data_IF_367539614058
#
_entry.id   IF_367539614058
#
_cell.length_a   1.000
_cell.length_b   1.000
_cell.length_c   1.000
_cell.angle_alpha   90.00
_cell.angle_beta   90.00
_cell.angle_gamma   90.00
#
_symmetry.space_group_name_H-M   'P 1'
#
loop_
_entity.id
_entity.type
_entity.pdbx_description
1 polymer ?
#
# COMPACT_ATOMS: atom_id res chain seq x y z
N UNK A 1 17.38 7.57 -11.62
CA UNK A 1 16.28 7.94 -10.80
C UNK A 1 15.89 7.69 -9.82
N UNK A 2 15.51 7.79 -8.62
CA UNK A 2 15.17 6.93 -7.48
C UNK A 2 13.31 6.55 -8.09
N UNK A 3 13.64 5.31 -7.87
CA UNK A 3 12.19 4.31 -7.84
C UNK A 3 11.29 5.41 -7.57
N UNK A 4 9.96 5.40 -7.36
CA UNK A 4 8.55 5.82 -6.84
C UNK A 4 7.95 4.24 -6.91
N UNK A 5 7.80 4.26 -5.43
CA UNK A 5 7.37 2.77 -5.00
C UNK A 5 5.56 3.25 -4.70
N UNK A 6 4.15 2.44 -4.56
CA UNK A 6 2.87 3.04 -4.34
C UNK A 6 2.69 1.84 -3.45
N UNK A 7 1.89 2.33 -2.42
CA UNK A 7 1.03 1.37 -1.30
C UNK A 7 0.11 2.16 -0.87
N UNK A 8 -1.09 1.24 -1.89
CA UNK A 8 -2.41 1.50 -1.78
C UNK A 8 -3.06 1.08 -0.41
N UNK A 9 -4.05 1.54 -0.07
CA UNK A 9 -4.71 0.67 1.47
C UNK A 9 -5.76 2.11 2.13
N UNK A 10 -6.89 1.09 2.85
CA UNK A 10 -8.06 1.89 3.25
C UNK A 10 -7.14 2.91 4.35
N UNK A 11 -6.12 2.42 5.12
CA UNK A 11 -5.57 2.88 6.37
C UNK A 11 -6.19 2.97 7.64
N UNK A 12 -7.37 2.41 7.88
CA UNK A 12 -8.89 2.82 8.56
C UNK A 12 -8.75 1.84 10.26
N UNK A 13 -7.69 2.13 10.84
CA UNK A 13 -6.75 3.23 10.81
C UNK A 13 -5.37 2.77 10.32
N UNK A 14 -4.12 3.52 9.79
CA UNK A 14 -2.92 2.98 9.63
C UNK A 14 -2.45 1.93 10.70
N UNK A 15 -2.11 1.12 10.51
CA UNK A 15 -1.25 0.83 12.37
C UNK A 15 0.15 0.15 11.56
N UNK A 16 1.18 -0.49 12.72
CA UNK A 16 2.56 -0.57 12.74
C UNK A 16 2.90 -1.87 11.83
N UNK A 17 1.70 -2.75 11.52
CA UNK A 17 1.90 -3.57 10.09
C UNK A 17 2.06 -2.85 9.13
N UNK A 18 1.47 -2.05 8.75
CA UNK A 18 1.61 -0.50 7.09
C UNK A 18 3.19 -0.21 7.17
N UNK A 19 3.17 0.64 8.26
CA UNK A 19 4.47 1.47 7.97
C UNK A 19 5.57 0.23 8.15
N UNK A 20 5.72 -0.94 8.79
CA UNK A 20 6.83 -1.99 9.19
C UNK A 20 7.22 -2.47 7.28
N UNK A 21 6.18 -2.37 6.88
CA UNK A 21 6.31 -3.10 4.93
C UNK A 21 6.60 -2.33 4.68
N UNK A 22 5.90 -0.61 4.68
CA UNK A 22 6.04 0.03 3.61
C UNK A 22 7.80 0.75 3.64
N UNK A 23 8.47 0.61 5.12
CA UNK A 23 9.96 0.86 5.35
C UNK A 23 10.82 -0.28 4.75
N UNK A 24 10.76 -1.52 5.05
CA UNK A 24 11.46 -2.51 4.39
C UNK A 24 11.51 -2.60 2.90
N UNK A 25 10.30 -2.27 2.50
CA UNK A 25 9.71 -2.00 0.61
C UNK A 25 11.10 -1.04 0.26
N UNK A 26 10.85 0.32 1.03
CA UNK A 26 11.59 1.36 0.63
C UNK A 26 13.26 1.01 0.69
N UNK A 27 13.47 0.49 1.92
CA UNK A 27 14.87 0.07 1.55
C UNK A 27 15.35 -1.12 1.14
N UNK A 28 14.79 -2.16 0.56
CA UNK A 28 14.64 -3.46 -0.30
C UNK A 28 14.98 -2.89 -1.88
N UNK A 29 14.14 -1.51 -1.78
CA UNK A 29 13.88 -1.23 -3.31
C UNK A 29 14.93 0.07 -3.83
N UNK A 30 15.70 0.44 -2.34
CA UNK A 30 16.45 2.10 -2.47
C UNK A 30 14.78 3.12 -2.93
N UNK A 31 13.56 3.43 -2.67
CA UNK A 31 13.41 3.57 -3.60
C UNK A 31 12.24 4.91 -2.27
N UNK A 32 11.11 5.71 -2.95
CA UNK A 32 10.38 6.51 -1.96
C UNK A 32 9.01 5.69 -2.11
N UNK A 33 8.28 5.40 -1.15
CA UNK A 33 7.51 4.68 -1.30
C UNK A 33 6.04 5.86 -0.66
N UNK A 34 4.97 6.07 -1.50
CA UNK A 34 3.87 6.80 -1.40
C UNK A 34 2.61 5.95 -1.03
N UNK A 35 2.09 6.37 0.46
CA UNK A 35 1.00 5.50 1.32
C UNK A 35 -0.14 6.34 0.52
N UNK A 36 -1.32 5.60 -0.31
CA UNK A 36 -2.36 6.44 -1.13
C UNK A 36 -3.27 5.98 -0.41
N UNK A 37 -4.06 6.38 0.46
CA UNK A 37 -5.06 6.37 1.00
C UNK A 37 -6.37 6.29 -0.01
N UNK A 38 -6.95 4.78 -0.50
CA UNK A 38 -7.93 4.82 -1.05
C UNK A 38 -9.49 5.61 -0.89
N UNK A 39 -10.25 6.27 -2.28
CA UNK A 39 -11.16 7.00 -1.52
C UNK A 39 -12.38 6.04 -1.14
N UNK A 40 -12.71 5.47 -2.26
CA UNK A 40 -13.76 4.34 -1.89
C UNK A 40 -13.04 2.58 -2.85
N UNK A 41 -12.95 1.96 -2.18
CA UNK A 41 -12.13 0.75 -1.99
C UNK A 41 -13.37 0.02 -3.00
N UNK A 42 -12.85 -0.75 -4.01
CA UNK A 42 -14.47 -1.00 -4.86
C UNK A 42 -15.19 -2.51 -4.34
N UNK A 43 -13.98 -3.13 -3.31
CA UNK A 43 -14.53 -4.36 -2.99
C UNK A 43 -14.54 -4.22 -1.14
N UNK A 44 -14.91 -3.15 -0.66
CA UNK A 44 -14.30 -2.91 0.91
C UNK A 44 -15.39 -2.25 1.53
N UNK A 45 -16.08 -2.68 2.50
CA UNK A 45 -17.08 -1.43 2.98
C UNK A 45 -16.50 -0.39 3.29
N UNK A 46 -17.60 0.90 3.30
CA UNK A 46 -16.64 2.45 3.26
C UNK A 46 -15.93 2.73 4.75
N UNK A 47 -14.92 3.20 4.72
CA UNK A 47 -13.93 3.45 6.08
C UNK A 47 -14.71 4.16 6.90
N UNK A 48 -14.31 3.74 8.54
CA UNK A 48 -15.27 4.54 9.65
C UNK A 48 -14.98 5.61 9.72
N UNK A 49 -13.34 5.92 9.35
CA UNK A 49 -12.62 7.20 9.50
C UNK A 49 -12.95 7.93 8.22
N UNK A 50 -13.11 9.26 8.40
CA UNK A 50 -13.09 10.29 6.75
C UNK A 50 -11.85 9.82 6.24
N UNK A 51 -12.04 10.58 4.81
CA UNK A 51 -10.81 10.56 4.01
C UNK A 51 -9.38 11.49 4.70
N UNK A 52 -9.98 12.84 5.45
CA UNK A 52 -8.88 13.86 5.94
C UNK A 52 -8.30 13.50 7.64
N UNK A 53 -9.11 12.25 8.43
CA UNK A 53 -8.38 11.73 9.55
C UNK A 53 -7.97 10.25 9.18
N UNK A 54 -7.85 10.03 7.86
CA UNK A 54 -7.28 9.15 7.36
C UNK A 54 -5.95 9.60 6.87
N UNK A 55 -5.91 10.71 6.63
CA UNK A 55 -4.86 11.34 6.16
C UNK A 55 -3.82 11.78 7.06
N UNK A 56 -4.39 12.34 8.56
CA UNK A 56 -4.04 13.25 9.39
C UNK A 56 -3.43 11.63 10.49
N UNK A 57 -3.93 11.12 10.30
CA UNK A 57 -2.98 9.23 10.84
C UNK A 57 -1.70 8.97 10.17
N UNK A 58 -1.92 9.34 9.33
CA UNK A 58 -0.93 8.83 8.20
C UNK A 58 0.31 10.09 8.22
N UNK A 59 0.09 11.14 7.96
CA UNK A 59 0.99 12.47 8.05
C UNK A 59 2.02 12.01 9.53
N UNK A 60 0.97 12.20 10.44
CA UNK A 60 1.43 11.99 11.92
C UNK A 60 2.24 10.91 12.17
N UNK A 61 2.10 9.57 11.59
CA UNK A 61 2.61 8.56 11.69
C UNK A 61 3.77 8.50 10.91
N UNK A 62 3.85 9.18 9.99
CA UNK A 62 5.05 9.63 9.05
C UNK A 62 6.21 11.16 9.56
N UNK A 63 5.75 11.52 10.39
CA UNK A 63 6.83 12.78 10.91
C UNK A 63 8.10 12.23 10.70
N UNK A 64 8.92 13.26 10.56
CA UNK A 64 10.02 13.41 10.54
C UNK A 64 11.00 12.04 10.12
N UNK A 65 10.47 11.64 8.99
CA UNK A 65 10.81 10.78 7.80
C UNK A 65 10.83 10.97 6.32
N UNK A 66 11.67 10.79 5.22
CA UNK A 66 11.60 11.60 4.11
C UNK A 66 11.09 10.10 2.88
N UNK A 67 11.32 8.95 3.62
CA UNK A 67 11.52 7.59 2.91
C UNK A 67 10.02 7.22 2.48
N UNK A 68 9.09 7.65 3.30
CA UNK A 68 7.76 7.19 2.94
C UNK A 68 7.18 8.96 2.91
N UNK A 69 5.63 8.36 2.16
CA UNK A 69 5.18 10.05 1.58
C UNK A 69 3.62 9.48 2.08
N UNK A 70 2.56 10.88 2.38
CA UNK A 70 1.41 10.78 2.01
C UNK A 70 1.53 10.83 0.30
N UNK A 71 0.68 10.08 -0.16
CA UNK A 71 0.14 10.42 -1.31
C UNK A 71 -1.72 10.72 -1.53
N UNK A 72 -2.31 11.72 -1.40
CA UNK A 72 -3.57 11.94 -1.42
C UNK A 72 -4.78 11.93 -3.10
N UNK A 73 -3.87 11.93 -3.75
CA UNK A 73 -5.00 11.41 -5.10
C UNK A 73 -5.68 10.81 -5.57
N UNK A 74 -5.52 9.35 -5.03
CA UNK A 74 -7.11 9.02 -4.76
C UNK A 74 -8.45 9.65 -4.50
N UNK A 75 -7.80 9.96 -3.43
CA UNK A 75 -9.09 10.85 -2.70
C UNK A 75 -9.79 12.24 -3.04
N UNK A 76 -8.96 12.65 -4.00
CA UNK A 76 -9.32 13.95 -4.77
C UNK A 76 -9.91 13.56 -6.09
N UNK A 77 -10.25 11.89 -6.36
CA UNK A 77 -10.94 11.86 -7.42
C UNK A 77 -12.90 11.19 -7.41
N UNK A 78 -13.54 11.40 -7.78
CA UNK A 78 -15.01 11.03 -8.02
C UNK A 78 -14.87 9.34 -8.15
N UNK A 79 -15.95 8.90 -7.55
CA UNK A 79 -15.73 7.37 -7.40
C UNK A 79 -14.91 6.47 -6.96
N UNK A 80 -14.94 5.28 -7.77
CA UNK A 80 -14.34 4.21 -7.08
C UNK A 80 -12.70 4.33 -7.54
N UNK A 81 -11.64 3.58 -6.82
CA UNK A 81 -10.05 3.76 -6.87
C UNK A 81 -9.77 2.36 -7.48
N UNK A 82 -9.45 2.86 -8.31
CA UNK A 82 -8.98 1.59 -9.69
C UNK A 82 -7.40 2.13 -9.90
N UNK A 83 -6.63 1.12 -9.54
CA UNK A 83 -5.02 0.92 -9.73
C UNK A 83 -4.58 1.34 -11.15
N UNK A 84 -4.87 1.47 -11.85
CA UNK A 84 -4.37 1.46 -13.15
C UNK A 84 -4.60 2.76 -13.72
N UNK A 85 -5.74 3.81 -13.16
CA UNK A 85 -5.82 5.10 -13.24
C UNK A 85 -5.31 5.59 -12.53
N UNK A 86 -4.53 5.46 -11.13
CA UNK A 86 -3.43 5.89 -9.98
C UNK A 86 -2.38 5.91 -11.01
N UNK A 87 -1.71 5.08 -11.76
CA UNK A 87 -0.83 4.33 -12.43
C UNK A 87 -0.73 5.67 -13.43
N UNK A 88 -1.68 5.84 -14.20
CA UNK A 88 -1.96 6.36 -15.21
C UNK A 88 -1.21 7.80 -14.95
N UNK A 89 -2.41 7.99 -14.10
CA UNK A 89 -1.65 9.63 -13.61
C UNK A 89 -0.13 10.20 -12.68
N UNK A 90 -0.15 8.73 -12.32
CA UNK A 90 1.29 9.29 -12.32
C UNK A 90 2.54 8.82 -13.23
N UNK A 91 2.17 8.07 -14.06
CA UNK A 91 3.26 8.47 -15.63
C UNK A 91 2.69 10.04 -16.15
N UNK A 92 1.72 10.50 -16.33
CA UNK A 92 1.44 11.66 -16.71
C UNK A 92 2.39 13.26 -15.69
N UNK A 93 2.45 12.89 -14.71
CA UNK A 93 3.40 13.64 -13.43
C UNK A 93 4.56 13.01 -13.63
N UNK A 94 5.17 12.01 -13.54
CA UNK A 94 6.35 11.64 -13.54
C UNK A 94 7.65 11.49 -14.92
N UNK A 95 6.70 10.93 -15.87
CA UNK A 95 7.09 10.94 -17.38
C UNK A 95 7.06 9.60 -17.47
N UNK A 96 7.39 8.95 -18.63
CA UNK A 96 7.65 7.68 -19.12
C UNK A 96 8.73 7.35 -18.94
N UNK A 97 9.94 7.51 -17.98
CA UNK A 97 11.30 7.25 -17.91
C UNK A 97 11.27 6.72 -16.59
N UNK A 98 10.47 7.39 -15.82
CA UNK A 98 10.37 6.96 -14.15
C UNK A 98 9.89 6.02 -13.92
N UNK A 99 11.01 5.32 -12.91
CA UNK A 99 10.62 3.49 -12.54
C UNK A 99 9.50 3.69 -11.43
N UNK A 100 8.64 3.51 -11.93
CA UNK A 100 7.08 3.02 -10.84
C UNK A 100 6.82 1.78 -10.63
N UNK A 101 7.12 1.77 -9.02
CA UNK A 101 6.67 0.44 -8.50
C UNK A 101 5.37 0.38 -7.84
N UNK A 102 4.47 -1.09 -8.26
CA UNK A 102 3.33 -0.78 -7.47
C UNK A 102 3.32 -1.99 -6.42
N UNK A 103 3.52 -1.82 -5.18
CA UNK A 103 3.68 -2.55 -3.88
C UNK A 103 1.76 -3.41 -3.49
N UNK A 104 2.53 -4.50 -3.53
CA UNK A 104 0.94 -5.74 -3.52
C UNK A 104 1.13 -6.97 -2.34
N UNK A 105 0.71 -7.34 -1.60
CA UNK A 105 0.62 -8.00 -0.96
C UNK A 105 0.10 -9.56 -1.84
N UNK A 106 0.88 -10.78 -0.91
CA UNK A 106 0.50 -12.03 -1.65
C UNK A 106 -0.93 -12.19 -2.23
N UNK A 107 -1.90 -11.95 -1.38
CA UNK A 107 -2.73 -12.39 -1.90
C UNK A 107 -3.77 -11.67 -2.69
N UNK A 108 -3.32 -10.01 -2.81
CA UNK A 108 -3.49 -8.87 -3.57
C UNK A 108 -3.21 -9.36 -5.16
N UNK A 109 -1.83 -9.45 -5.17
CA UNK A 109 -0.85 -10.13 -6.89
C UNK A 109 -1.95 -11.32 -7.28
N UNK A 110 -1.94 -12.59 -6.24
CA UNK A 110 -2.94 -13.70 -6.59
C UNK A 110 -4.54 -13.07 -7.03
N UNK A 111 -5.39 -11.92 -6.94
CA UNK A 111 -6.06 -11.60 -7.12
C UNK A 111 -5.96 -10.36 -8.27
N UNK A 112 -4.82 -10.32 -8.56
CA UNK A 112 -4.78 -9.25 -10.03
C UNK A 112 -5.61 -9.23 -11.20
N UNK A 113 -5.81 -10.63 -11.71
CA UNK A 113 -6.75 -11.20 -12.75
C UNK A 113 -8.28 -10.42 -12.64
N UNK A 114 -8.64 -9.97 -11.41
CA UNK A 114 -9.84 -9.58 -10.97
C UNK A 114 -10.04 -8.22 -11.12
N UNK A 115 -8.63 -7.36 -11.07
CA UNK A 115 -8.69 -5.95 -11.14
C UNK A 115 -9.16 -5.38 -12.42
N UNK A 116 -9.47 -3.94 -12.68
CA UNK A 116 -9.58 -3.27 -13.74
C UNK A 116 -8.40 -2.58 -14.13
N UNK A 117 -8.63 -3.57 -16.04
CA UNK A 117 -7.23 -3.57 -17.13
C UNK A 117 -6.11 -4.37 -16.16
N UNK A 118 -5.83 -5.21 -15.85
CA UNK A 118 -5.11 -5.75 -15.00
C UNK A 118 -3.35 -5.79 -15.65
N UNK A 119 -3.72 -6.28 -16.72
CA UNK A 119 -2.55 -6.30 -17.89
C UNK A 119 -1.78 -5.37 -18.18
N UNK A 120 -2.52 -3.98 -18.24
CA UNK A 120 -2.09 -2.89 -18.13
C UNK A 120 -1.24 -2.42 -17.00
N UNK A 121 -1.29 -2.60 -16.19
CA UNK A 121 -0.72 -2.65 -14.78
C UNK A 121 0.44 -2.96 -14.90
N UNK A 122 1.21 -3.85 -15.71
CA UNK A 122 2.59 -4.16 -16.19
C UNK A 122 3.19 -3.36 -17.36
N UNK A 123 2.41 -2.62 -18.09
CA UNK A 123 2.84 -1.65 -18.73
C UNK A 123 3.21 -0.47 -18.36
N UNK A 124 2.47 0.08 -16.80
CA UNK A 124 2.59 1.36 -16.08
C UNK A 124 3.67 1.30 -14.74
N UNK A 125 3.76 0.31 -14.26
CA UNK A 125 4.64 -0.13 -13.19
C UNK A 125 5.45 -1.61 -13.24
N UNK A 126 6.57 -1.59 -12.36
CA UNK A 126 6.65 -2.66 -11.90
C UNK A 126 5.75 -3.15 -10.74
N UNK A 127 5.52 -4.74 -10.61
CA UNK A 127 5.18 -5.09 -9.40
C UNK A 127 5.13 -6.03 -8.38
N UNK A 128 5.59 -5.27 -7.64
CA UNK A 128 6.68 -6.26 -6.23
C UNK A 128 5.74 -6.76 -4.97
N UNK A 129 5.62 -8.19 -5.35
CA UNK A 129 4.95 -8.77 -4.03
C UNK A 129 5.63 -8.90 -3.31
N UNK A 130 4.74 -8.31 -2.09
CA UNK A 130 5.32 -8.38 -0.37
C UNK A 130 5.26 -10.04 0.24
N UNK A 131 5.98 -10.43 0.64
CA UNK A 131 5.66 -12.00 1.19
C UNK A 131 5.38 -11.86 2.22
N UNK A 132 5.30 -13.07 3.13
CA UNK A 132 5.66 -13.51 4.15
C UNK A 132 6.60 -15.02 4.39
N UNK A 133 7.71 -14.90 4.78
CA UNK A 133 8.56 -16.24 4.75
C UNK A 133 7.65 -17.00 4.98
N UNK A 134 8.29 -18.17 4.15
CA UNK A 134 7.47 -19.57 4.28
C UNK A 134 6.11 -19.84 3.38
N UNK A 135 5.20 -18.92 3.06
CA UNK A 135 4.33 -18.90 1.96
C UNK A 135 4.83 -19.24 0.37
N UNK A 136 4.16 -20.24 0.02
CA UNK A 136 4.03 -20.24 -1.66
C UNK A 136 3.84 -19.08 -2.46
N UNK A 137 4.69 -18.94 -3.53
CA UNK A 137 3.73 -17.40 -5.05
C UNK A 137 2.34 -18.14 -5.10
N UNK A 138 1.47 -16.92 -4.67
CA UNK A 138 0.22 -17.65 -5.18
C UNK A 138 -0.08 -17.96 -6.74
N UNK A 139 1.00 -17.54 -7.34
CA UNK A 139 0.46 -17.46 -8.90
C UNK A 139 -0.48 -19.27 -9.82
N UNK A 140 -1.25 -18.49 -10.36
CA UNK A 140 -1.99 -19.86 -11.03
C UNK A 140 -3.05 -18.97 -12.31
N UNK A 141 -3.02 -20.02 -13.40
CA UNK A 141 -3.72 -19.37 -14.31
C UNK A 141 -3.10 -18.46 -15.00
N UNK A 142 -3.99 -17.36 -15.60
CA UNK A 142 -3.71 -16.35 -16.47
C UNK A 142 -2.29 -15.02 -15.89
N UNK A 143 -2.07 -15.19 -14.43
CA UNK A 143 -1.50 -14.31 -13.76
C UNK A 143 0.04 -14.98 -14.20
N UNK A 144 -0.19 -16.46 -14.14
CA UNK A 144 1.47 -16.97 -14.39
C UNK A 144 1.78 -16.76 -15.76
N UNK A 145 1.00 -16.82 -16.93
CA UNK A 145 1.21 -16.19 -18.03
C UNK A 145 2.32 -14.75 -18.41
N UNK A 146 1.57 -14.13 -17.73
CA UNK A 146 1.68 -12.99 -17.29
C UNK A 146 3.43 -12.28 -16.72
N UNK A 147 2.93 -12.83 -15.34
CA UNK A 147 4.14 -12.68 -14.46
C UNK A 147 5.65 -13.36 -14.77
N UNK A 148 5.50 -14.87 -14.59
CA UNK A 148 6.77 -15.18 -15.10
C UNK A 148 7.64 -15.04 -16.40
N UNK A 149 7.18 -14.27 -17.20
CA UNK A 149 8.17 -13.91 -18.08
C UNK A 149 8.69 -12.49 -18.19
N UNK A 150 8.21 -11.72 -16.55
CA UNK A 150 8.76 -10.60 -15.81
C UNK A 150 9.22 -10.75 -14.80
N UNK A 151 10.22 -11.79 -14.64
CA UNK A 151 10.78 -12.15 -13.04
C UNK A 151 11.89 -11.50 -13.00
N UNK A 152 11.93 -10.22 -12.62
CA UNK A 152 13.50 -9.89 -11.89
C UNK A 152 13.92 -10.60 -10.60
N UNK A 153 15.55 -10.80 -10.80
CA UNK A 153 16.07 -11.41 -9.82
C UNK A 153 16.57 -10.64 -8.89
N UNK A 154 16.35 -9.53 -9.28
CA UNK A 154 17.64 -8.12 -7.96
C UNK A 154 16.20 -7.19 -8.34
N UNK A 155 16.43 -6.49 -7.34
CA UNK A 155 15.49 -4.82 -6.87
C UNK A 155 16.36 -3.97 -8.09
N UNK A 156 17.60 -4.18 -8.25
CA UNK A 156 18.46 -2.85 -8.93
C UNK A 156 17.82 -3.20 -10.18
N UNK A 157 17.76 -4.61 -11.23
CA UNK A 157 16.31 -4.47 -12.64
C UNK A 157 15.21 -3.35 -12.71
N UNK A 158 14.85 -2.93 -11.18
CA UNK A 158 13.52 -2.33 -11.45
C UNK A 158 14.25 -0.75 -11.49
N UNK A 159 15.58 -0.70 -11.14
CA UNK A 159 16.08 0.78 -11.57
C UNK A 159 15.90 0.60 -12.82
N UNK A 160 17.01 0.18 -13.96
CA UNK A 160 17.03 0.16 -15.32
C UNK A 160 16.14 -0.16 -16.13
N UNK A 161 14.76 0.29 -15.80
CA UNK A 161 13.57 0.50 -16.63
C UNK A 161 12.68 1.28 -16.03
N UNK A 162 11.76 1.64 -16.75
CA UNK A 162 10.67 2.30 -16.12
C UNK A 162 9.25 1.28 -15.24
N UNK A 163 9.02 0.23 -16.24
CA UNK A 163 7.66 -0.85 -15.62
C UNK A 163 8.40 -2.16 -16.35
N UNK A 164 7.25 -3.33 -16.15
CA UNK A 164 6.79 -4.14 -16.39
C UNK A 164 7.87 -5.39 -15.88
N UNK A 165 8.61 -5.25 -14.62
CA UNK A 165 9.03 -6.06 -14.08
C UNK A 165 8.50 -6.78 -13.02
N UNK A 166 8.30 -7.94 -12.63
CA UNK A 166 8.12 -8.17 -11.25
C UNK A 166 8.34 -9.19 -10.34
N UNK A 167 8.87 -8.61 -9.35
CA UNK A 167 9.59 -8.86 -7.82
C UNK A 167 9.43 -9.59 -6.78
N UNK A 168 9.55 -10.40 -5.99
CA UNK A 168 8.82 -10.98 -4.97
C UNK A 168 9.68 -9.76 -3.40
N UNK A 169 9.98 -9.84 -2.62
CA UNK A 169 10.40 -9.19 -1.80
C UNK A 169 9.59 -10.01 -0.02
N UNK A 170 10.61 -10.53 0.27
CA UNK A 170 9.85 -11.17 1.68
C UNK A 170 9.85 -10.00 2.97
N UNK A 171 9.12 -9.79 3.75
CA UNK A 171 8.75 -8.96 4.51
C UNK A 171 8.63 -9.76 5.71
N UNK A 172 8.95 -8.40 7.11
CA UNK A 172 8.35 -8.79 8.38
C UNK A 172 7.16 -8.92 8.73
N UNK A 173 6.66 -10.29 9.23
CA UNK A 173 4.64 -10.60 9.12
C UNK A 173 5.03 -10.23 10.86
N UNK A 174 4.19 -8.92 10.77
CA UNK A 174 3.36 -8.54 12.18
C UNK A 174 2.21 -8.99 11.76
N UNK A 175 1.62 -9.67 12.54
CA UNK A 175 0.48 -10.12 12.44
C UNK A 175 -0.67 -9.00 13.24
N UNK A 176 -0.67 -7.55 12.45
CA UNK A 176 -1.58 -6.69 13.02
C UNK A 176 -2.80 -6.40 12.11
N UNK A 177 -3.70 -6.49 11.75
CA UNK A 177 -5.14 -5.45 11.23
C UNK A 177 -5.32 -4.91 11.75
N UNK A 178 -6.22 -3.80 10.60
CA UNK A 178 -6.90 -2.35 11.38
C UNK A 178 -8.35 -3.03 11.77
N UNK A 179 -9.17 -4.22 11.54
CA UNK A 179 -9.99 -5.04 12.54
C UNK A 179 -9.94 -5.11 13.66
N UNK A 180 -8.31 -6.01 13.78
CA UNK A 180 -8.26 -5.95 15.34
C UNK A 180 -8.13 -4.83 16.23
N UNK A 181 -7.44 -3.75 15.71
CA UNK A 181 -7.15 -2.02 16.14
C UNK A 181 -8.60 -1.84 16.24
N UNK A 182 -9.83 -1.93 15.45
CA UNK A 182 -11.20 -0.82 16.16
C UNK A 182 -11.02 -1.92 16.70
N UNK A 183 -11.27 -3.00 16.93
CA UNK A 183 -12.21 -3.90 17.88
C UNK A 183 -11.35 -3.51 19.13
N UNK A 184 -10.31 -3.49 19.75
CA UNK A 184 -9.76 -2.86 20.63
C UNK A 184 -10.54 -1.23 21.75
N UNK A 185 -9.95 -0.58 20.13
CA UNK A 185 -10.98 0.56 20.55
C UNK A 185 -12.39 0.31 20.67
N UNK A 186 -13.01 -0.14 20.32
CA UNK A 186 -14.90 -0.01 20.22
C UNK A 186 -15.28 -0.76 21.85
N UNK A 187 -13.98 -1.56 22.18
CA UNK A 187 -14.18 -1.79 23.53
C UNK A 187 -13.68 -1.24 24.59
N UNK A 188 -12.71 0.31 24.43
CA UNK A 188 -11.96 1.10 25.43
C UNK A 188 -11.09 0.44 25.71
N UNK A 189 -10.40 -0.20 24.80
CA UNK A 189 -8.72 -0.91 25.50
C UNK A 189 -8.13 0.13 24.46
N UNK A 190 -6.88 0.18 24.55
CA UNK A 190 -5.32 0.87 23.92
C UNK A 190 -5.22 -0.31 23.18
N UNK A 191 -4.87 0.65 21.66
CA UNK A 191 -3.85 -0.21 20.87
C UNK A 191 -2.77 -0.18 20.82
N UNK A 192 -2.19 -0.33 22.39
CA UNK A 192 -0.53 0.08 22.21
C UNK A 192 0.39 -0.89 21.82
N UNK A 193 1.22 -0.36 20.88
CA UNK A 193 2.47 -1.09 20.10
C UNK A 193 1.90 -2.06 18.82
N UNK A 194 0.61 -1.64 18.39
CA UNK A 194 -0.36 -1.71 17.13
C UNK A 194 -0.44 -0.89 16.44
N UNK A 195 -0.84 0.31 16.88
CA UNK A 195 -0.66 1.87 16.04
C UNK A 195 0.84 2.82 16.41
N UNK A 196 0.96 3.49 15.35
CA UNK A 196 1.89 4.46 15.87
C UNK A 196 1.86 5.27 17.01
N UNK A 197 2.73 5.53 18.12
CA UNK A 197 2.61 6.54 19.50
C UNK A 197 2.08 7.27 18.84
N UNK A 198 2.18 8.57 17.97
CA UNK A 198 1.67 9.86 17.77
C UNK A 198 0.23 9.66 17.43
N UNK A 199 -0.64 8.16 17.22
CA UNK A 199 -1.77 8.16 17.15
C UNK A 199 -2.67 7.99 18.74
N UNK A 200 -1.71 7.82 20.00
CA UNK A 200 -2.11 6.94 20.96
C UNK A 200 -1.74 8.71 21.86
N UNK A 201 -0.93 9.19 21.84
CA UNK A 201 -0.58 10.85 22.12
C UNK A 201 -2.09 11.90 22.03
N UNK A 202 -2.54 11.86 20.78
CA UNK A 202 -3.97 12.41 20.44
C UNK A 202 -5.27 11.36 20.78
N UNK A 203 -5.71 11.29 21.53
CA UNK A 203 -7.10 10.25 21.79
C UNK A 203 -7.86 10.45 20.84
N UNK A 204 -7.98 12.07 20.34
CA UNK A 204 -9.28 12.40 19.08
C UNK A 204 -8.86 11.97 18.12
N UNK A 205 -7.99 11.60 17.42
CA UNK A 205 -7.66 10.96 16.38
C UNK A 205 -8.45 9.73 15.90
N UNK A 206 -8.60 8.91 16.78
CA UNK A 206 -8.84 7.81 17.11
C UNK A 206 -10.65 7.65 17.53
N UNK A 207 -10.73 8.93 17.87
CA UNK A 207 -12.57 9.02 18.26
C UNK A 207 -13.57 8.10 17.11
N UNK A 208 -12.99 7.80 15.81
CA UNK A 208 -14.35 7.09 14.99
C UNK A 208 -14.29 5.82 15.09
N UNK A 209 -13.42 5.22 15.94
CA UNK A 209 -13.44 3.84 16.18
C UNK A 209 -13.40 3.59 17.88
N UNK A 210 -13.72 4.54 18.35
CA UNK A 210 -14.15 4.03 19.75
C UNK A 210 -16.24 4.47 19.24
N UNK A 211 -16.65 2.86 20.48
CA UNK A 211 -18.02 3.24 20.72
C UNK A 211 -18.63 4.90 21.29
N UNK A 212 -19.24 5.56 20.94
CA UNK A 212 -20.03 6.93 21.50
C UNK A 212 -20.73 5.98 22.29
N UNK A 213 -20.48 6.20 23.78
CA UNK A 213 -21.20 6.21 25.06
C UNK A 213 -22.63 6.75 25.20
#
# INVERSE_FOLDING_TARGET
MLPIAILGGTFDPVHNGHLRVAWEAAEALDAQVRLMPAHVPPHKPAPLASAAQRVDMLERSLAGQSRLVVDTRELRREGASYTVDTLRGLRAEFGEAQPLILLVGADAFGSLPTWREWRQLFRLAHIVMLTRPGRTEPWSGELVGEAVPRRARSPRELQDTPAGKVLSIPVTPLDISASQVRALLATGREPRWLVPEPLLADPAILAPYRQQR
#
